data_IF_770012834204
#
_entry.id   IF_770012834204
#
_cell.length_a   1.000
_cell.length_b   1.000
_cell.length_c   1.000
_cell.angle_alpha   90.00
_cell.angle_beta   90.00
_cell.angle_gamma   90.00
#
_symmetry.space_group_name_H-M   'P 1'
#
loop_
_entity.id
_entity.type
_entity.pdbx_description
1 polymer ?
#
# COMPACT_ATOMS: atom_id res chain seq x y z
N UNK A 1 -40.65 27.95 35.73
CA UNK A 1 -39.79 26.86 35.41
C UNK A 1 -39.27 26.38 34.62
N UNK A 2 -39.74 27.67 33.63
CA UNK A 2 -38.49 28.01 32.21
C UNK A 2 -37.24 29.20 32.28
N UNK A 3 -37.37 29.89 33.31
CA UNK A 3 -36.44 30.92 33.57
C UNK A 3 -35.05 30.35 34.24
N UNK A 4 -34.93 29.79 35.50
CA UNK A 4 -34.02 28.99 35.78
C UNK A 4 -32.96 28.42 34.98
N UNK A 5 -33.42 27.44 33.98
CA UNK A 5 -32.84 26.96 32.62
C UNK A 5 -32.01 27.54 32.11
N UNK A 6 -32.88 28.66 31.72
CA UNK A 6 -31.90 29.96 31.04
C UNK A 6 -30.45 30.32 31.38
N UNK A 7 -30.51 30.59 32.45
CA UNK A 7 -29.76 31.32 33.31
C UNK A 7 -27.99 30.70 32.95
N UNK A 8 -27.93 29.47 32.77
CA UNK A 8 -26.34 28.58 33.04
C UNK A 8 -26.44 28.90 31.02
N UNK A 9 -27.33 28.76 30.30
CA UNK A 9 -27.28 28.83 29.07
C UNK A 9 -26.71 30.49 29.03
N UNK A 10 -26.93 31.43 29.32
CA UNK A 10 -26.38 32.62 29.15
C UNK A 10 -25.08 32.91 29.84
N UNK A 11 -24.91 32.37 30.53
CA UNK A 11 -23.23 32.00 31.28
C UNK A 11 -21.91 31.34 30.20
N UNK A 12 -22.91 30.24 29.56
CA UNK A 12 -22.27 29.59 28.49
C UNK A 12 -22.28 30.34 27.30
N UNK A 13 -22.07 31.63 27.04
CA UNK A 13 -22.04 32.18 25.74
C UNK A 13 -20.66 31.70 25.10
N UNK A 14 -21.13 30.49 24.24
CA UNK A 14 -20.08 30.12 23.47
C UNK A 14 -18.96 30.88 22.82
N UNK A 15 -17.47 31.30 23.34
CA UNK A 15 -16.87 32.15 23.31
C UNK A 15 -16.60 31.96 21.47
N UNK A 16 -16.83 33.21 21.17
CA UNK A 16 -16.64 33.27 19.36
C UNK A 16 -15.08 33.34 19.64
N UNK A 17 -14.93 31.46 19.20
CA UNK A 17 -13.30 31.52 19.32
C UNK A 17 -13.38 31.68 17.48
N UNK A 18 -12.61 32.72 17.19
CA UNK A 18 -12.10 33.21 15.81
C UNK A 18 -11.00 32.43 15.86
N UNK A 19 -11.02 30.86 16.35
CA UNK A 19 -9.97 29.94 15.95
C UNK A 19 -9.48 29.57 14.21
N UNK A 20 -8.61 30.77 14.33
CA UNK A 20 -7.57 30.76 12.93
C UNK A 20 -7.14 29.96 12.81
N UNK A 21 -8.12 29.05 11.79
CA UNK A 21 -7.58 27.59 11.47
C UNK A 21 -6.30 27.44 10.99
N UNK A 22 -4.87 26.76 11.54
CA UNK A 22 -3.59 27.25 11.21
C UNK A 22 -3.42 27.12 9.67
N UNK A 23 -2.98 28.33 8.81
CA UNK A 23 -3.64 28.34 7.52
C UNK A 23 -1.67 27.24 6.73
N UNK A 24 -1.25 26.86 8.40
CA UNK A 24 0.02 26.23 8.10
C UNK A 24 -0.06 24.60 7.90
N UNK A 25 -1.61 23.95 7.92
CA UNK A 25 -2.21 22.51 7.55
C UNK A 25 -2.67 22.82 6.14
N UNK A 26 -1.91 23.16 5.40
CA UNK A 26 -2.43 23.17 3.66
C UNK A 26 -3.18 21.79 3.42
N UNK A 27 -4.27 21.26 3.17
CA UNK A 27 -5.21 20.44 2.81
C UNK A 27 -4.60 19.38 2.14
N UNK A 28 -3.75 18.11 2.45
CA UNK A 28 -3.04 17.59 1.02
C UNK A 28 -3.95 17.08 0.46
N UNK A 29 -3.72 17.49 -1.06
CA UNK A 29 -4.59 17.18 -2.37
C UNK A 29 -4.80 15.55 -2.08
N UNK A 30 -6.26 15.24 -2.89
CA UNK A 30 -6.69 13.76 -2.98
C UNK A 30 -5.26 12.56 -3.72
N UNK A 31 -4.78 13.60 -4.51
CA UNK A 31 -3.62 12.13 -5.26
C UNK A 31 -2.94 12.02 -4.43
N UNK A 32 -2.11 12.68 -3.50
CA UNK A 32 -1.08 12.74 -2.58
C UNK A 32 -1.29 11.48 -1.34
N UNK A 33 -2.70 11.52 -1.09
CA UNK A 33 -2.98 11.14 0.35
C UNK A 33 -3.27 9.85 -0.64
N UNK A 34 -3.59 9.42 -1.99
CA UNK A 34 -4.19 7.78 -2.64
C UNK A 34 -2.61 7.45 -2.82
N UNK A 35 -1.03 8.71 -3.12
CA UNK A 35 0.23 7.77 -2.84
C UNK A 35 0.63 7.17 -1.82
N UNK A 36 0.49 8.45 -1.06
CA UNK A 36 0.77 7.61 0.96
C UNK A 36 0.03 6.07 1.01
N UNK A 37 -1.70 6.20 1.09
CA UNK A 37 -1.94 4.83 0.74
C UNK A 37 -1.09 3.60 -0.08
N UNK A 38 -0.94 3.79 -1.16
CA UNK A 38 -0.31 2.39 -1.49
C UNK A 38 0.82 2.38 -1.07
N UNK A 39 1.76 3.53 -0.73
CA UNK A 39 3.28 3.15 -0.32
C UNK A 39 2.97 2.71 1.09
N UNK A 40 2.42 3.09 1.95
CA UNK A 40 1.64 2.46 3.21
C UNK A 40 1.24 0.94 3.23
N UNK A 41 0.53 1.11 1.86
CA UNK A 41 0.55 -0.64 2.29
C UNK A 41 1.19 -1.53 1.52
N UNK A 42 2.27 -1.08 0.63
CA UNK A 42 3.69 -1.78 0.18
C UNK A 42 4.34 -2.10 1.36
N UNK A 43 4.87 -1.00 2.35
CA UNK A 43 5.14 -1.16 3.21
C UNK A 43 4.96 -2.42 4.36
N UNK A 44 3.41 -2.23 4.65
CA UNK A 44 2.94 -3.46 5.56
C UNK A 44 2.70 -4.37 5.00
N UNK A 45 2.48 -4.82 3.73
CA UNK A 45 2.50 -6.05 3.31
C UNK A 45 4.14 -6.90 3.45
N UNK A 46 4.77 -5.58 2.60
CA UNK A 46 6.42 -6.19 2.53
C UNK A 46 7.10 -6.29 3.73
N UNK A 47 6.38 -6.63 5.14
CA UNK A 47 6.59 -6.94 6.20
C UNK A 47 7.81 -6.77 6.98
N UNK A 48 7.65 -5.20 6.56
CA UNK A 48 8.96 -4.27 7.40
C UNK A 48 8.69 -4.88 9.02
N UNK A 49 7.09 -3.96 9.30
CA UNK A 49 7.09 -4.83 11.02
C UNK A 49 7.59 -5.96 11.21
N UNK A 50 7.71 -7.08 10.43
CA UNK A 50 8.31 -8.16 10.89
C UNK A 50 9.83 -7.80 10.92
N UNK A 51 10.54 -7.09 10.02
CA UNK A 51 11.72 -7.03 9.75
C UNK A 51 12.19 -6.27 11.49
N UNK A 52 11.55 -5.29 11.61
CA UNK A 52 12.21 -4.49 12.72
C UNK A 52 12.08 -5.07 13.86
N UNK A 53 10.67 -5.93 13.93
CA UNK A 53 10.69 -7.21 15.69
C UNK A 53 11.63 -8.49 15.61
N UNK A 54 11.61 -8.77 14.72
CA UNK A 54 12.07 -10.02 14.64
C UNK A 54 13.84 -10.64 14.30
N UNK A 55 14.45 -8.84 13.26
CA UNK A 55 15.46 -9.75 12.71
C UNK A 55 15.65 -10.63 11.84
N UNK A 56 14.88 -11.36 10.96
CA UNK A 56 14.99 -12.81 10.27
C UNK A 56 15.95 -12.26 9.33
N UNK A 57 16.78 -13.69 9.35
CA UNK A 57 17.81 -13.27 7.81
C UNK A 57 17.61 -13.04 6.73
N UNK A 58 18.08 -12.42 6.35
CA UNK A 58 17.37 -11.68 4.95
C UNK A 58 17.66 -12.32 3.51
N UNK A 59 18.46 -13.39 3.80
CA UNK A 59 18.72 -14.60 2.32
C UNK A 59 19.02 -15.75 2.73
N UNK A 60 18.09 -16.76 3.08
CA UNK A 60 18.51 -18.50 3.09
C UNK A 60 19.96 -18.45 2.22
N UNK A 61 20.34 -19.57 2.60
CA UNK A 61 21.23 -20.42 1.43
C UNK A 61 20.73 -21.54 1.72
N UNK A 62 20.93 -22.33 0.86
CA UNK A 62 20.94 -23.63 0.77
C UNK A 62 22.08 -24.50 0.01
N UNK A 63 22.36 -25.43 0.80
CA UNK A 63 24.20 -26.06 -0.12
C UNK A 63 23.40 -27.21 -1.07
N UNK A 64 23.93 -26.54 -2.08
CA UNK A 64 23.96 -27.87 -3.44
C UNK A 64 24.65 -29.55 -2.71
N UNK A 65 24.71 -30.16 -3.34
CA UNK A 65 25.41 -31.47 -3.13
C UNK A 65 26.92 -31.32 -3.37
N UNK A 66 27.12 -30.60 -4.09
CA UNK A 66 28.48 -30.10 -4.54
C UNK A 66 28.94 -28.94 -3.63
N UNK A 67 28.31 -28.55 -2.64
CA UNK A 67 28.96 -27.61 -1.69
C UNK A 67 28.48 -26.04 -1.84
N UNK A 68 28.27 -25.61 -3.12
CA UNK A 68 27.61 -24.45 -3.29
C UNK A 68 26.75 -24.14 -2.65
N UNK A 69 26.82 -23.11 -2.33
CA UNK A 69 25.43 -21.86 -1.64
C UNK A 69 25.02 -21.72 -2.63
N UNK A 70 23.07 -21.56 -3.02
CA UNK A 70 22.60 -21.56 -3.59
C UNK A 70 21.74 -20.68 -3.11
N UNK A 71 21.59 -19.12 -2.95
CA UNK A 71 20.68 -18.11 -2.54
C UNK A 71 19.09 -18.54 -2.53
N UNK A 72 18.65 -19.14 -1.91
CA UNK A 72 16.94 -19.22 -1.79
C UNK A 72 16.37 -18.29 -1.78
N UNK A 73 15.77 -17.49 -2.11
CA UNK A 73 14.71 -16.18 -1.69
C UNK A 73 13.46 -17.34 -1.34
N UNK A 74 13.00 -18.19 -1.24
CA UNK A 74 12.03 -19.25 -0.93
C UNK A 74 11.93 -19.86 0.57
N UNK A 75 11.52 -19.87 1.17
CA UNK A 75 11.53 -20.56 2.61
C UNK A 75 10.57 -21.27 2.37
N UNK A 76 10.81 -22.53 2.01
CA UNK A 76 9.80 -23.88 1.52
C UNK A 76 10.09 -24.56 2.48
N UNK A 77 8.47 -24.93 2.70
CA UNK A 77 8.28 -25.57 4.34
C UNK A 77 7.64 -24.74 5.49
N UNK A 78 8.04 -23.78 5.88
CA UNK A 78 7.24 -22.75 6.78
C UNK A 78 6.37 -21.80 6.77
N UNK A 79 5.46 -21.90 6.42
CA UNK A 79 3.83 -20.34 5.63
C UNK A 79 4.48 -19.54 6.84
N UNK A 80 4.65 -19.95 8.30
CA UNK A 80 4.92 -18.77 9.30
C UNK A 80 6.46 -17.62 8.98
N UNK A 81 6.88 -18.81 8.08
CA UNK A 81 8.70 -18.11 8.28
C UNK A 81 8.54 -17.60 6.86
N UNK A 82 8.70 -16.11 6.67
CA UNK A 82 8.94 -15.40 5.15
C UNK A 82 10.38 -14.53 5.64
N UNK A 83 11.09 -14.43 3.90
CA UNK A 83 12.09 -14.09 3.97
C UNK A 83 11.36 -12.90 3.76
N UNK A 84 12.64 -11.50 4.16
CA UNK A 84 12.73 -10.55 4.01
C UNK A 84 12.31 -10.28 2.49
N UNK A 85 13.19 -10.76 1.10
CA UNK A 85 12.65 -10.83 0.26
C UNK A 85 11.36 -11.69 -0.29
N UNK A 86 10.82 -12.39 -0.25
CA UNK A 86 9.61 -12.65 -0.43
C UNK A 86 9.10 -11.53 -0.08
N UNK A 87 8.77 -11.37 0.68
CA UNK A 87 7.51 -10.16 1.46
C UNK A 87 7.86 -8.96 0.11
N UNK A 88 9.07 -8.53 0.13
CA UNK A 88 9.40 -7.16 -0.72
C UNK A 88 8.86 -7.38 -2.41
N UNK A 89 9.02 -8.21 -2.48
CA UNK A 89 8.84 -8.83 -3.81
C UNK A 89 7.35 -9.27 -4.23
N UNK A 90 6.53 -9.94 -3.09
CA UNK A 90 5.46 -10.00 -3.60
C UNK A 90 4.44 -8.55 -3.26
N UNK A 91 4.91 -7.80 -2.48
CA UNK A 91 4.37 -6.70 -1.86
C UNK A 91 4.31 -5.91 -3.20
N UNK A 92 5.55 -5.87 -3.68
CA UNK A 92 6.18 -4.92 -4.86
C UNK A 92 4.46 -5.56 -6.44
N UNK A 93 4.88 -7.06 -6.83
CA UNK A 93 4.33 -7.13 -7.53
C UNK A 93 2.27 -6.71 -6.95
N UNK A 94 2.03 -7.14 -5.89
CA UNK A 94 0.39 -6.62 -5.86
C UNK A 94 0.46 -5.07 -5.91
N UNK A 95 1.39 -4.30 -5.45
CA UNK A 95 1.09 -2.68 -5.93
C UNK A 95 1.52 -2.53 -7.26
N UNK A 96 2.44 -2.97 -7.93
CA UNK A 96 2.04 -3.12 -9.42
C UNK A 96 0.86 -3.70 -10.21
N UNK A 97 0.33 -4.62 -9.69
CA UNK A 97 -1.15 -5.22 -10.55
C UNK A 97 -1.67 -3.95 -10.07
N UNK A 98 -2.27 -3.79 -8.55
CA UNK A 98 -3.26 -2.96 -8.06
C UNK A 98 -2.96 -1.41 -9.16
N UNK A 99 -2.11 -0.81 -8.91
CA UNK A 99 -1.49 -0.14 -10.02
C UNK A 99 -2.52 0.10 -11.91
N UNK A 100 -1.91 -1.17 -11.96
CA UNK A 100 -2.25 -1.63 -13.42
C UNK A 100 -3.78 -1.56 -13.85
N UNK A 101 -4.20 -2.49 -12.75
CA UNK A 101 -6.35 -2.12 -12.33
C UNK A 101 -6.44 -0.80 -13.02
N UNK A 102 -5.68 0.16 -12.15
CA UNK A 102 -6.16 1.77 -11.78
C UNK A 102 -5.79 2.27 -13.48
N UNK A 103 -4.45 2.26 -14.02
CA UNK A 103 -4.01 2.51 -14.89
C UNK A 103 -5.65 1.70 -16.31
N UNK A 104 -5.92 0.51 -15.96
CA UNK A 104 -7.02 -0.20 -16.74
C UNK A 104 -8.25 0.77 -16.98
N UNK A 105 -8.43 1.37 -15.44
CA UNK A 105 -9.41 1.93 -15.39
C UNK A 105 -9.73 3.55 -16.21
N UNK A 106 -8.55 3.93 -16.11
CA UNK A 106 -8.55 5.44 -16.13
C UNK A 106 -8.25 5.58 -17.76
N UNK A 107 -7.93 4.60 -18.28
CA UNK A 107 -7.63 3.93 -20.02
C UNK A 107 -8.99 3.98 -20.44
N UNK A 108 -10.18 4.01 -19.74
CA UNK A 108 -11.41 3.98 -20.00
C UNK A 108 -11.87 4.85 -20.55
N UNK A 109 -10.84 6.21 -20.52
CA UNK A 109 -11.96 7.53 -20.31
C UNK A 109 -12.10 7.84 -21.64
N UNK A 110 -13.18 8.36 -22.49
CA UNK A 110 -13.01 8.68 -23.64
C UNK A 110 -12.25 9.48 -24.89
N UNK A 111 -11.85 10.47 -24.06
CA UNK A 111 -10.62 11.42 -24.04
C UNK A 111 -9.23 11.35 -24.51
N UNK A 112 -8.97 10.03 -24.45
CA UNK A 112 -7.36 9.81 -25.13
C UNK A 112 -7.14 9.16 -26.74
N UNK A 113 -6.29 9.92 -27.03
CA UNK A 113 -5.84 9.39 -28.51
C UNK A 113 -5.82 7.72 -28.67
N UNK A 114 -6.30 7.47 -29.24
CA UNK A 114 -6.30 5.70 -29.87
C UNK A 114 -5.34 4.34 -29.19
N UNK A 115 -3.86 5.16 -29.63
CA UNK A 115 -2.45 4.77 -29.65
C UNK A 115 -1.89 4.70 -27.60
N UNK A 116 -2.50 5.32 -27.41
CA UNK A 116 -1.99 6.09 -26.00
C UNK A 116 -3.15 4.81 -24.93
N UNK A 117 -4.10 5.09 -25.56
CA UNK A 117 -5.19 4.18 -24.73
C UNK A 117 -5.06 2.40 -24.94
N UNK A 118 -4.65 1.77 -26.15
CA UNK A 118 -3.69 0.30 -25.95
C UNK A 118 -2.63 0.05 -25.63
N UNK A 119 -1.58 1.18 -25.72
CA UNK A 119 -0.62 1.16 -24.98
C UNK A 119 -0.87 1.37 -23.30
N UNK A 120 -1.42 2.29 -22.78
CA UNK A 120 -2.01 2.03 -21.61
C UNK A 120 -2.69 0.76 -20.95
N UNK A 121 -3.53 0.79 -21.64
CA UNK A 121 -4.29 -0.80 -21.62
C UNK A 121 -3.24 -1.91 -21.74
N UNK A 122 -2.49 -2.17 -22.22
CA UNK A 122 -1.79 -3.61 -22.77
C UNK A 122 -0.69 -3.14 -21.60
N UNK A 123 -0.06 -2.24 -21.32
CA UNK A 123 0.58 -2.14 -19.96
C UNK A 123 0.19 -1.91 -18.60
N UNK A 124 -1.27 -1.99 -18.57
CA UNK A 124 -1.98 -2.64 -17.12
C UNK A 124 -2.77 -3.71 -17.01
N UNK A 125 -3.08 -4.57 -18.34
CA UNK A 125 -2.85 -5.64 -18.46
C UNK A 125 -1.86 -6.71 -18.00
N UNK A 126 -0.96 -6.40 -18.65
CA UNK A 126 0.62 -7.14 -18.33
C UNK A 126 0.62 -7.12 -17.00
N UNK A 127 0.92 -5.85 -15.85
CA UNK A 127 1.05 -5.93 -14.72
C UNK A 127 0.51 -6.43 -13.63
N UNK A 128 -1.52 -6.55 -14.08
CA UNK A 128 -2.40 -7.79 -13.82
C UNK A 128 -1.54 -9.11 -13.60
N UNK A 129 -1.29 -9.60 -15.15
CA UNK A 129 -1.20 -10.76 -14.84
C UNK A 129 0.35 -11.04 -14.44
N UNK A 130 1.09 -10.03 -14.34
CA UNK A 130 2.75 -10.73 -13.61
C UNK A 130 1.94 -10.72 -11.98
N UNK A 131 1.15 -9.79 -11.39
CA UNK A 131 0.70 -10.28 -10.26
C UNK A 131 0.26 -11.78 -9.95
N UNK A 132 -0.77 -12.23 -10.59
CA UNK A 132 -1.75 -12.79 -10.78
C UNK A 132 -0.65 -14.11 -11.19
N UNK A 133 0.36 -14.25 -11.83
CA UNK A 133 1.18 -15.13 -11.93
C UNK A 133 2.83 -15.50 -10.69
N UNK A 134 1.74 -14.98 -9.55
CA UNK A 134 2.82 -14.84 -8.17
C UNK A 134 3.02 -16.18 -7.86
N UNK A 135 3.48 -16.84 -7.24
CA UNK A 135 3.72 -18.51 -6.99
C UNK A 135 3.40 -18.34 -5.59
N UNK A 136 3.93 -16.85 -4.63
CA UNK A 136 3.54 -16.88 -3.43
C UNK A 136 2.10 -16.98 -2.83
N UNK A 137 1.25 -16.29 -3.75
CA UNK A 137 -0.04 -16.53 -3.73
C UNK A 137 -0.85 -18.23 -3.51
N UNK A 138 -0.25 -18.86 -4.04
CA UNK A 138 -0.36 -20.33 -3.76
C UNK A 138 0.03 -21.11 -2.41
N UNK A 139 0.55 -20.28 -1.68
CA UNK A 139 1.33 -21.07 -0.68
C UNK A 139 0.59 -20.24 0.95
N UNK A 140 0.12 -18.96 0.87
CA UNK A 140 -0.70 -18.35 1.75
C UNK A 140 -2.36 -19.08 2.11
#
# INVERSE_FOLDING_TARGET
MESLYSMPFSVLECPNVKLKKPSWLHMPSAMTVYAAVIVSYFLITGGIIYDVIVEPPSVGSMTDEHGHQRPVAFLAYRVNGQYIMEGLASSFLFTMGGLGFIILDRSNAPNIPKLNRFCCSSSGLSAFCSASSWPGCSCA
#
